data_IF_245764357474
#
_entry.id   IF_245764357474
#
_cell.length_a   1.000
_cell.length_b   1.000
_cell.length_c   1.000
_cell.angle_alpha   90.00
_cell.angle_beta   90.00
_cell.angle_gamma   90.00
#
_symmetry.space_group_name_H-M   'P 1'
#
loop_
_entity.id
_entity.type
_entity.pdbx_description
1 polymer ?
#
# COMPACT_ATOMS: atom_id res chain seq x y z
N UNK A 1 7.33 9.98 -17.92
CA UNK A 1 7.85 8.37 -17.06
C UNK A 1 6.98 7.54 -17.73
N UNK A 2 7.48 6.16 -18.09
CA UNK A 2 6.78 5.23 -18.86
C UNK A 2 5.49 5.06 -18.68
N UNK A 3 4.47 5.55 -17.43
CA UNK A 3 3.05 5.02 -17.63
C UNK A 3 2.16 6.42 -18.32
N UNK A 4 3.21 7.62 -17.93
CA UNK A 4 2.55 8.65 -18.70
C UNK A 4 2.55 8.57 -20.14
N UNK A 5 3.45 7.88 -20.93
CA UNK A 5 3.91 7.79 -22.30
C UNK A 5 3.37 6.56 -23.02
N UNK A 6 3.28 5.44 -21.63
CA UNK A 6 2.65 4.67 -22.56
C UNK A 6 0.82 4.70 -22.48
N UNK A 7 0.82 5.55 -21.86
CA UNK A 7 -1.42 5.86 -21.95
C UNK A 7 -1.33 7.12 -22.91
N UNK A 8 -0.32 7.68 -22.80
CA UNK A 8 -0.42 8.64 -24.09
C UNK A 8 -0.48 10.14 -23.55
N UNK A 9 -0.94 10.11 -21.92
CA UNK A 9 -1.07 10.96 -21.41
C UNK A 9 0.10 12.39 -21.58
N UNK A 10 -0.58 13.55 -21.45
CA UNK A 10 0.22 14.82 -21.79
C UNK A 10 0.40 15.05 -20.15
N UNK A 11 2.40 15.19 -19.82
CA UNK A 11 2.56 15.75 -18.34
C UNK A 11 3.44 16.85 -18.49
N UNK A 12 3.58 17.28 -17.22
CA UNK A 12 4.81 18.33 -17.18
C UNK A 12 5.48 17.29 -16.03
N UNK A 13 6.74 17.75 -15.65
CA UNK A 13 8.20 17.31 -14.61
C UNK A 13 8.49 18.81 -14.23
N UNK A 14 8.32 18.51 -12.55
CA UNK A 14 8.89 19.18 -11.62
C UNK A 14 9.20 18.55 -10.80
N UNK A 15 10.60 19.35 -10.00
CA UNK A 15 11.08 18.99 -8.57
C UNK A 15 10.16 19.09 -7.66
N UNK A 16 9.78 18.81 -6.76
CA UNK A 16 9.35 19.60 -5.43
C UNK A 16 9.82 18.96 -4.40
N UNK A 17 10.82 19.87 -3.48
CA UNK A 17 11.01 19.07 -2.32
C UNK A 17 11.92 17.66 -2.55
N UNK A 18 11.99 16.93 -2.07
CA UNK A 18 12.71 15.49 -2.32
C UNK A 18 11.74 14.56 -3.30
N UNK A 19 11.03 15.06 -4.01
CA UNK A 19 10.36 14.64 -5.31
C UNK A 19 10.57 14.72 -6.39
N UNK A 20 10.41 14.09 -7.40
CA UNK A 20 10.37 14.34 -8.65
C UNK A 20 9.05 13.67 -9.46
N UNK A 21 8.06 15.04 -9.41
CA UNK A 21 7.09 14.90 -9.63
C UNK A 21 6.41 15.06 -11.12
N UNK A 22 5.62 13.70 -11.62
CA UNK A 22 5.43 14.08 -13.00
C UNK A 22 3.62 14.38 -12.72
N UNK A 23 3.17 15.10 -13.38
CA UNK A 23 1.98 16.10 -13.33
C UNK A 23 1.19 16.30 -14.66
N UNK A 24 0.27 15.33 -14.58
CA UNK A 24 -1.42 15.53 -15.44
C UNK A 24 -2.52 16.52 -15.19
N UNK A 25 -3.48 16.25 -15.52
CA UNK A 25 -4.79 17.49 -15.03
C UNK A 25 -5.68 16.92 -14.13
N UNK A 26 -5.13 15.14 -13.99
CA UNK A 26 -6.01 14.48 -12.82
C UNK A 26 -4.77 13.53 -11.81
N UNK A 27 -3.49 13.33 -12.21
CA UNK A 27 -2.66 12.32 -12.22
C UNK A 27 -1.39 13.40 -11.56
N UNK A 28 -0.91 13.10 -10.23
CA UNK A 28 0.47 13.62 -10.04
C UNK A 28 1.42 12.06 -9.29
N UNK A 29 2.70 11.70 -10.53
CA UNK A 29 3.07 10.56 -9.77
C UNK A 29 4.58 11.37 -9.21
N UNK A 30 4.72 10.78 -7.85
CA UNK A 30 5.88 11.55 -7.19
C UNK A 30 6.76 10.16 -7.09
N UNK A 31 8.12 10.44 -7.70
CA UNK A 31 9.55 9.34 -7.25
C UNK A 31 10.22 10.38 -6.24
N UNK A 32 10.48 9.23 -4.88
CA UNK A 32 10.89 9.79 -3.83
C UNK A 32 10.65 8.43 -2.91
N UNK A 33 10.91 9.08 -1.47
CA UNK A 33 10.72 8.51 -0.31
C UNK A 33 9.63 8.97 -0.13
N UNK A 34 8.89 7.53 0.51
CA UNK A 34 7.50 8.08 0.75
C UNK A 34 7.09 8.66 2.51
N UNK A 35 8.53 8.33 2.85
CA UNK A 35 8.69 9.58 4.35
C UNK A 35 9.33 10.26 4.17
N UNK A 36 9.96 10.96 2.93
CA UNK A 36 9.80 12.54 3.23
C UNK A 36 8.29 13.42 2.42
N UNK A 37 7.44 12.99 2.76
CA UNK A 37 5.87 13.19 2.54
C UNK A 37 5.57 13.81 3.88
N UNK A 38 5.66 15.13 4.29
CA UNK A 38 5.24 15.87 5.43
C UNK A 38 3.85 15.72 5.88
N UNK A 39 4.11 15.56 6.87
CA UNK A 39 2.54 15.42 7.73
C UNK A 39 1.18 16.62 7.01
N UNK A 40 1.56 18.10 6.61
CA UNK A 40 0.63 18.91 6.27
C UNK A 40 0.49 18.21 4.26
N UNK A 41 1.50 17.12 4.15
CA UNK A 41 1.22 16.73 2.52
C UNK A 41 0.12 16.11 3.05
N UNK A 42 0.06 14.96 3.44
CA UNK A 42 -0.64 13.74 3.74
C UNK A 42 -2.16 14.35 4.02
N UNK A 43 -2.01 15.06 5.12
CA UNK A 43 -3.57 15.51 5.50
C UNK A 43 -4.36 16.91 4.23
N UNK A 44 -3.73 16.24 3.18
CA UNK A 44 -4.60 17.12 2.37
C UNK A 44 -5.19 15.61 1.51
N UNK A 45 -4.80 14.33 1.86
CA UNK A 45 -5.51 13.45 1.19
C UNK A 45 -6.78 13.02 2.05
N UNK A 46 -7.76 12.69 1.08
CA UNK A 46 -9.23 12.01 2.24
C UNK A 46 -8.64 10.22 1.94
N UNK A 47 -7.78 9.77 1.48
CA UNK A 47 -8.19 8.31 1.51
C UNK A 47 -6.63 8.02 0.87
N UNK A 48 -6.66 6.51 1.02
CA UNK A 48 -5.23 5.80 0.08
C UNK A 48 -5.95 4.81 -0.12
N UNK A 49 -5.24 4.10 -1.43
CA UNK A 49 -5.05 3.03 -1.64
C UNK A 49 -4.01 1.91 -2.02
N UNK A 50 -3.32 0.99 -0.97
CA UNK A 50 -2.95 0.15 -0.69
C UNK A 50 -2.57 -1.23 -0.90
N UNK A 51 -2.53 -1.43 -2.29
CA UNK A 51 -2.24 -3.12 -2.98
C UNK A 51 -0.87 -3.36 -2.84
N UNK A 52 0.11 -2.61 -2.70
CA UNK A 52 1.65 -3.80 -3.18
C UNK A 52 2.64 -2.63 -1.83
N UNK A 53 2.07 -1.32 -1.51
CA UNK A 53 3.13 -0.97 -0.58
C UNK A 53 3.55 -1.78 1.10
N UNK A 54 2.50 -2.12 1.51
CA UNK A 54 2.39 -3.04 2.94
C UNK A 54 3.33 -4.12 2.56
N UNK A 55 2.87 -5.19 1.43
CA UNK A 55 3.18 -6.25 1.73
C UNK A 55 4.59 -6.52 0.88
N UNK A 56 4.80 -5.33 0.15
CA UNK A 56 6.25 -5.46 -0.31
C UNK A 56 7.43 -5.15 0.80
N UNK A 57 7.48 -4.19 2.06
CA UNK A 57 7.90 -4.21 3.43
C UNK A 57 7.43 -5.37 4.07
N UNK A 58 9.49 -5.78 4.45
CA UNK A 58 10.17 -6.48 5.32
C UNK A 58 9.24 -5.96 7.04
N UNK A 59 8.61 -6.74 7.67
CA UNK A 59 7.91 -6.63 9.23
C UNK A 59 8.91 -5.20 9.65
N UNK A 60 9.62 -5.22 9.87
CA UNK A 60 10.45 -4.22 10.40
C UNK A 60 9.89 -2.52 9.99
N UNK A 61 9.22 -2.73 8.91
CA UNK A 61 9.24 -1.49 8.17
C UNK A 61 7.86 -0.73 7.77
N UNK A 62 7.21 -2.64 7.92
CA UNK A 62 5.85 -1.97 8.01
C UNK A 62 5.00 -0.74 9.31
N UNK A 63 5.54 -1.31 10.77
CA UNK A 63 5.35 -0.53 11.05
C UNK A 63 5.56 1.44 11.42
N UNK A 64 6.92 1.55 10.69
CA UNK A 64 7.22 2.78 10.66
C UNK A 64 6.41 3.51 9.84
N UNK A 65 5.70 2.33 8.27
CA UNK A 65 5.20 2.84 7.28
C UNK A 65 3.66 3.39 8.00
N UNK A 66 3.06 2.81 8.36
CA UNK A 66 1.36 2.75 8.50
C UNK A 66 1.34 4.06 9.79
N UNK A 67 2.77 3.96 10.83
CA UNK A 67 2.75 5.32 11.65
C UNK A 67 2.71 6.59 10.75
N UNK A 68 3.47 6.37 9.71
CA UNK A 68 3.73 7.82 9.28
C UNK A 68 2.63 8.12 8.45
N UNK A 69 2.07 7.34 7.28
CA UNK A 69 0.41 7.41 6.54
C UNK A 69 -0.39 7.94 7.71
N UNK A 70 -0.63 7.25 9.00
CA UNK A 70 -1.59 7.71 9.98
C UNK A 70 -1.66 8.39 10.83
N UNK A 71 -0.55 9.09 11.39
CA UNK A 71 -0.24 10.10 11.72
C UNK A 71 -0.56 11.47 10.69
N UNK A 72 -0.12 11.51 9.47
CA UNK A 72 0.05 12.46 8.34
C UNK A 72 -1.50 12.56 7.87
N UNK A 73 -2.50 11.21 7.61
CA UNK A 73 -3.54 11.85 7.45
C UNK A 73 -4.55 12.11 8.33
N UNK A 74 -5.93 13.03 7.75
CA UNK A 74 -6.50 13.53 8.77
C UNK A 74 -7.34 12.41 9.18
N UNK A 75 -8.25 12.83 10.30
CA UNK A 75 -9.55 11.83 10.88
C UNK A 75 -10.48 11.81 9.36
N UNK A 76 -11.00 10.03 9.85
CA UNK A 76 -12.01 10.25 8.85
C UNK A 76 -11.87 9.95 7.58
N UNK A 77 -10.39 9.94 7.10
CA UNK A 77 -9.51 9.72 5.34
C UNK A 77 -9.88 8.24 5.73
N UNK A 78 -10.03 8.03 4.51
CA UNK A 78 -10.87 6.50 4.54
C UNK A 78 -9.99 5.55 3.79
N UNK A 79 -9.20 4.54 3.76
CA UNK A 79 -8.18 3.74 3.18
C UNK A 79 -8.53 2.18 2.56
N UNK A 80 -8.14 2.05 1.39
CA UNK A 80 -8.53 0.50 0.53
C UNK A 80 -7.33 -0.26 0.72
N UNK A 81 -6.59 -1.30 1.25
CA UNK A 81 -5.58 -2.46 2.16
C UNK A 81 -5.95 -3.36 1.14
N UNK A 82 -5.29 -3.89 0.39
CA UNK A 82 -5.28 -5.66 0.11
C UNK A 82 -3.96 -5.70 0.14
N UNK A 83 -4.25 -6.93 1.38
CA UNK A 83 -2.91 -7.68 1.83
C UNK A 83 -2.87 -8.88 1.00
N UNK A 84 -2.02 -9.77 1.43
CA UNK A 84 -1.76 -11.06 0.66
C UNK A 84 -1.08 -11.73 1.45
N UNK A 85 -1.85 -13.17 2.01
CA UNK A 85 -1.23 -14.12 3.28
C UNK A 85 -1.08 -15.29 3.23
N UNK A 86 0.22 -15.90 3.58
CA UNK A 86 0.77 -17.54 3.09
C UNK A 86 1.47 -18.29 3.43
N UNK A 87 1.57 -19.49 3.38
CA UNK A 87 3.29 -19.86 4.73
C UNK A 87 3.80 -19.28 4.19
N UNK A 88 4.63 -18.73 5.20
CA UNK A 88 5.66 -18.15 5.20
C UNK A 88 7.27 -19.38 4.88
N UNK A 89 6.72 -20.27 5.12
CA UNK A 89 7.90 -21.65 4.85
C UNK A 89 7.82 -21.87 3.53
N UNK A 90 6.88 -21.21 2.71
CA UNK A 90 7.20 -21.83 1.49
C UNK A 90 7.95 -20.30 0.19
N UNK A 91 7.92 -18.86 0.91
CA UNK A 91 9.08 -18.06 0.36
C UNK A 91 9.11 -17.06 1.42
N UNK A 92 10.16 -16.47 1.65
CA UNK A 92 10.81 -15.38 2.30
C UNK A 92 10.48 -13.82 1.73
N UNK A 93 9.31 -13.76 0.57
CA UNK A 93 9.32 -12.24 0.18
C UNK A 93 10.27 -11.82 -1.18
N UNK A 94 9.79 -10.54 -0.97
CA UNK A 94 8.29 -9.79 -1.34
C UNK A 94 7.57 -10.86 -2.60
N UNK A 95 6.51 -10.59 -2.51
CA UNK A 95 5.39 -10.00 -1.73
C UNK A 95 6.05 -11.15 -0.33
N UNK A 96 5.64 -10.65 0.85
CA UNK A 96 5.42 -11.00 2.00
C UNK A 96 4.60 -11.32 2.74
N UNK A 97 3.97 -12.57 3.57
CA UNK A 97 2.82 -12.81 4.09
C UNK A 97 2.05 -11.39 4.95
N UNK A 98 1.22 -11.46 4.93
CA UNK A 98 0.40 -10.03 6.01
C UNK A 98 -1.10 -10.35 6.59
N UNK A 99 -0.97 -10.74 7.67
CA UNK A 99 -2.19 -11.59 8.29
C UNK A 99 -3.09 -10.73 8.71
N UNK A 100 -4.43 -10.91 9.31
CA UNK A 100 -5.38 -10.36 10.11
C UNK A 100 -4.87 -9.80 11.03
N UNK A 101 -4.27 -10.60 11.81
CA UNK A 101 -3.42 -10.45 13.34
C UNK A 101 -2.21 -8.98 12.93
N UNK A 102 -1.68 -9.25 11.87
CA UNK A 102 -0.73 -8.06 11.50
C UNK A 102 -1.43 -6.87 10.85
N UNK A 103 -2.43 -6.70 10.80
CA UNK A 103 -3.08 -5.52 10.25
C UNK A 103 -3.72 -5.12 11.83
N UNK A 104 -4.42 -5.98 12.59
CA UNK A 104 -4.88 -5.65 13.99
C UNK A 104 -3.76 -4.32 14.26
N UNK A 105 -3.01 -5.55 14.59
CA UNK A 105 -1.50 -5.00 15.40
C UNK A 105 -1.03 -3.52 14.61
N UNK A 106 -1.08 -3.47 13.18
CA UNK A 106 -0.41 -2.34 13.04
C UNK A 106 -1.28 -1.17 12.96
N UNK A 107 -2.84 -1.33 12.71
CA UNK A 107 -3.27 -0.02 12.31
C UNK A 107 -4.48 0.07 13.50
N UNK A 108 -4.78 -0.92 14.45
CA UNK A 108 -5.43 -0.53 15.62
C UNK A 108 -5.33 0.28 16.25
N UNK A 109 -4.47 0.74 16.55
CA UNK A 109 -4.34 2.06 17.05
C UNK A 109 -4.57 3.30 16.53
N UNK A 110 -4.60 3.35 15.88
CA UNK A 110 -4.98 4.58 14.31
C UNK A 110 -6.18 4.85 13.70
N UNK A 111 -6.80 3.52 13.88
CA UNK A 111 -8.12 3.30 12.64
C UNK A 111 -9.10 1.85 13.23
N UNK A 112 -10.01 2.27 12.68
CA UNK A 112 -11.15 1.25 12.86
C UNK A 112 -10.71 0.74 11.58
N UNK A 113 -10.67 -0.77 11.65
CA UNK A 113 -10.18 -1.99 10.55
C UNK A 113 -11.49 -2.71 10.34
N UNK A 114 -11.79 -2.94 8.94
CA UNK A 114 -13.38 -3.80 8.41
C UNK A 114 -12.55 -4.63 7.43
N UNK A 115 -12.71 -6.02 7.42
CA UNK A 115 -12.74 -6.89 6.81
C UNK A 115 -13.74 -6.95 5.80
N UNK A 116 -13.66 -6.16 4.47
CA UNK A 116 -14.63 -6.27 3.63
C UNK A 116 -14.84 -7.21 2.93
N UNK A 117 -13.87 -7.97 2.32
CA UNK A 117 -14.07 -8.93 1.63
C UNK A 117 -12.48 -9.77 1.64
N UNK A 118 -12.60 -10.92 1.47
CA UNK A 118 -11.29 -12.10 1.05
C UNK A 118 -11.52 -13.26 -0.13
N UNK A 119 -10.37 -13.37 -0.38
CA UNK A 119 -10.36 -14.60 -1.63
C UNK A 119 -9.27 -15.46 -1.50
N UNK A 120 -9.66 -16.68 -1.14
CA UNK A 120 -8.74 -17.79 -0.97
C UNK A 120 -8.30 -18.78 -2.25
N UNK A 121 -7.29 -19.08 -2.55
CA UNK A 121 -7.04 -20.41 -3.73
C UNK A 121 -5.74 -19.70 -4.18
N UNK A 122 -5.18 -20.52 -4.93
CA UNK A 122 -3.77 -20.41 -5.88
C UNK A 122 -3.44 -18.91 -6.04
N UNK A 123 -2.17 -18.62 -5.89
CA UNK A 123 -1.65 -16.87 -6.54
C UNK A 123 -2.09 -17.02 -7.86
N UNK A 124 -2.21 -15.64 -8.21
CA UNK A 124 -2.60 -15.21 -9.15
C UNK A 124 -1.03 -15.31 -10.49
N UNK A 125 0.07 -14.60 -10.02
CA UNK A 125 0.72 -14.96 -10.67
C UNK A 125 1.50 -16.59 -10.87
N UNK A 126 1.98 -16.44 -11.74
CA UNK A 126 2.15 -17.70 -12.39
C UNK A 126 3.64 -18.05 -11.43
N UNK A 127 4.42 -17.08 -11.30
CA UNK A 127 6.11 -17.63 -11.12
C UNK A 127 5.66 -17.83 -9.15
N UNK A 128 4.75 -16.85 -8.73
CA UNK A 128 4.36 -17.43 -7.37
C UNK A 128 4.01 -18.82 -7.33
N UNK A 129 2.94 -19.45 -8.08
CA UNK A 129 2.89 -20.53 -8.08
C UNK A 129 3.29 -21.53 -8.11
N UNK A 130 4.90 -21.43 -8.98
CA UNK A 130 5.80 -22.03 -9.15
C UNK A 130 6.66 -22.38 -7.81
N UNK A 131 6.44 -21.31 -7.31
CA UNK A 131 6.82 -21.81 -5.64
C UNK A 131 6.23 -22.44 -4.70
N UNK A 132 5.25 -22.52 -5.46
CA UNK A 132 4.32 -23.51 -4.13
C UNK A 132 3.02 -23.31 -3.81
N UNK A 133 2.93 -21.44 -3.78
CA UNK A 133 1.68 -20.70 -3.24
C UNK A 133 0.59 -20.90 -4.16
N UNK A 134 -0.31 -22.21 -3.88
CA UNK A 134 -1.02 -23.19 -4.24
C UNK A 134 -2.74 -22.84 -3.21
N UNK A 135 -2.27 -22.27 -2.11
CA UNK A 135 -3.26 -22.17 -0.69
C UNK A 135 -3.04 -20.37 -0.74
N UNK A 136 -3.13 -19.56 -1.71
CA UNK A 136 -3.06 -18.01 -0.48
C UNK A 136 -4.37 -17.46 -0.11
N UNK A 137 -4.82 -16.33 0.75
CA UNK A 137 -5.47 -15.55 0.56
C UNK A 137 -5.24 -14.05 0.68
N UNK A 138 -6.21 -13.00 -0.46
CA UNK A 138 -6.42 -12.06 -0.54
C UNK A 138 -7.52 -11.80 0.64
N UNK A 139 -6.65 -10.43 1.51
CA UNK A 139 -8.01 -9.58 2.65
C UNK A 139 -7.98 -8.55 1.53
N UNK A 140 -9.12 -7.59 1.86
CA UNK A 140 -9.90 -6.52 1.38
C UNK A 140 -9.98 -5.88 2.51
N UNK A 141 -9.66 -4.75 2.98
CA UNK A 141 -9.84 -3.95 4.22
C UNK A 141 -9.74 -2.36 3.88
N UNK A 142 -11.05 -2.27 4.50
CA UNK A 142 -11.45 -0.51 4.81
C UNK A 142 -10.87 -0.05 5.96
N UNK A 143 -10.37 0.53 5.98
CA UNK A 143 -9.25 1.71 7.38
C UNK A 143 -9.72 2.96 7.35
N UNK A 144 -10.48 3.06 8.00
CA UNK A 144 -10.80 4.46 8.52
C UNK A 144 -10.33 5.25 9.68
N UNK A 145 -9.35 6.11 9.57
CA UNK A 145 -8.46 7.17 10.45
C UNK A 145 -9.20 7.78 11.59
N UNK A 146 -9.17 7.24 13.09
CA UNK A 146 -9.64 7.87 13.87
C UNK A 146 -9.20 9.34 14.41
#
# INVERSE_FOLDING_TARGET
>A
ASFFDEQQIAYTREQRGAFDCFISQRIEIRVGDIFDMTPGELARFEGFYDRAALIAMPEENRTRYVAHLMRGLRRGATGLLITFSYDEALMDGPPFSVTDEDIGELYGQYAHVDLMAERRGPAKSTHLRDKGLTDVRDGIYRIVRR
#
